data_IF_182945666995
#
_entry.id   IF_182945666995
#
_cell.length_a   1.000
_cell.length_b   1.000
_cell.length_c   1.000
_cell.angle_alpha   90.00
_cell.angle_beta   90.00
_cell.angle_gamma   90.00
#
_symmetry.space_group_name_H-M   'P 1'
#
loop_
_entity.id
_entity.type
_entity.pdbx_description
1 polymer ?
#
# COMPACT_ATOMS: atom_id res chain seq x y z
N UNK A 1 33.15 3.10 -3.72
CA UNK A 1 33.19 1.99 -3.66
C UNK A 1 32.78 1.75 -5.33
N UNK A 2 33.06 0.01 -5.47
CA UNK A 2 32.62 0.22 -7.02
C UNK A 2 31.36 -1.60 -7.15
N UNK A 3 30.98 -1.08 -8.13
CA UNK A 3 29.60 -2.33 -8.32
C UNK A 3 29.26 -2.72 -9.85
N UNK A 4 29.92 -3.77 -10.33
CA UNK A 4 29.50 -4.75 -11.78
C UNK A 4 30.41 -3.16 -12.42
N UNK A 5 31.17 -2.58 -12.25
CA UNK A 5 31.95 -1.66 -13.00
C UNK A 5 31.44 -0.04 -12.78
N UNK A 6 30.35 -0.46 -12.06
CA UNK A 6 29.63 1.30 -11.85
C UNK A 6 30.43 1.82 -10.36
N UNK A 7 30.86 3.09 -10.70
CA UNK A 7 31.23 3.49 -9.01
C UNK A 7 30.37 3.84 -8.30
N UNK A 8 30.30 3.82 -7.05
CA UNK A 8 29.71 4.39 -5.86
C UNK A 8 29.80 5.11 -5.59
N UNK A 9 29.59 6.62 -5.45
CA UNK A 9 29.67 7.70 -4.74
C UNK A 9 29.56 7.12 -3.51
N UNK A 10 30.55 7.88 -2.68
CA UNK A 10 30.43 7.89 -1.42
C UNK A 10 29.99 8.95 -0.44
N UNK A 11 28.38 8.57 -0.47
CA UNK A 11 27.76 9.96 0.24
C UNK A 11 26.32 9.22 0.67
N UNK A 12 25.32 9.90 1.43
CA UNK A 12 24.41 9.24 2.26
C UNK A 12 22.94 10.08 1.43
N UNK A 13 21.93 8.92 1.73
CA UNK A 13 20.53 10.11 1.39
C UNK A 13 19.95 9.94 2.66
N UNK A 14 19.54 11.28 2.74
CA UNK A 14 18.94 12.09 3.75
C UNK A 14 17.31 11.46 3.61
N UNK A 15 16.94 11.02 5.00
CA UNK A 15 15.14 10.55 5.10
C UNK A 15 14.68 11.18 5.75
N UNK A 16 13.20 11.14 6.41
CA UNK A 16 12.38 11.78 7.29
C UNK A 16 11.72 11.15 7.78
N UNK A 17 11.28 10.94 9.05
CA UNK A 17 10.17 9.86 9.69
C UNK A 17 8.76 10.75 9.58
N UNK A 18 8.43 9.40 8.65
CA UNK A 18 6.78 9.53 8.72
C UNK A 18 5.51 8.70 9.18
N UNK A 19 4.47 8.96 9.08
CA UNK A 19 3.53 7.90 9.35
C UNK A 19 3.25 6.80 8.24
N UNK A 20 2.97 5.62 8.63
CA UNK A 20 2.63 4.25 8.05
C UNK A 20 1.74 3.52 7.90
N UNK A 21 0.99 3.48 7.29
CA UNK A 21 -0.14 2.21 7.56
C UNK A 21 0.30 1.30 6.25
N UNK A 22 0.14 0.19 6.34
CA UNK A 22 -0.14 -0.98 6.07
C UNK A 22 -1.46 -1.89 5.79
N UNK A 23 -2.02 -2.07 4.59
CA UNK A 23 -3.38 -2.91 4.22
C UNK A 23 -2.89 -4.23 2.92
N UNK A 24 -3.21 -5.30 3.99
CA UNK A 24 -3.88 -6.18 2.69
C UNK A 24 -4.87 -5.87 2.20
N UNK A 25 -5.20 -6.19 0.47
CA UNK A 25 -6.22 -6.40 -0.38
C UNK A 25 -6.43 -7.37 -0.99
N UNK A 26 -7.75 -8.12 -0.85
CA UNK A 26 -7.70 -9.16 -1.71
C UNK A 26 -8.47 -9.27 -2.64
N UNK A 27 -8.66 -10.08 -3.35
CA UNK A 27 -9.86 -10.15 -4.52
C UNK A 27 -10.01 -11.33 -4.87
N UNK A 28 -11.17 -11.84 -6.24
CA UNK A 28 -10.98 -12.93 -7.00
C UNK A 28 -9.82 -13.72 -8.12
N UNK A 29 -9.35 -12.99 -7.77
CA UNK A 29 -8.02 -13.15 -8.10
C UNK A 29 -6.68 -12.28 -8.45
N UNK A 30 -5.27 -12.08 -8.92
CA UNK A 30 -4.48 -11.11 -8.89
C UNK A 30 -5.00 -10.17 -9.90
N UNK A 31 -5.29 -9.80 -11.10
CA UNK A 31 -5.35 -9.14 -11.94
C UNK A 31 -6.58 -8.65 -11.09
N UNK A 32 -7.36 -8.36 -10.42
CA UNK A 32 -8.06 -7.72 -9.64
C UNK A 32 -7.89 -6.77 -8.25
N UNK A 33 -7.08 -7.29 -7.54
CA UNK A 33 -5.90 -7.15 -6.26
C UNK A 33 -5.46 -6.26 -6.70
N UNK A 34 -4.53 -6.23 -7.95
CA UNK A 34 -3.80 -5.22 -8.50
C UNK A 34 -4.28 -4.04 -8.95
N UNK A 35 -5.66 -4.67 -9.65
CA UNK A 35 -6.48 -3.18 -10.27
C UNK A 35 -6.87 -2.17 -8.97
N UNK A 36 -7.40 -2.78 -8.48
CA UNK A 36 -8.09 -2.60 -6.56
C UNK A 36 -6.67 -1.73 -5.82
N UNK A 37 -5.70 -2.10 -5.73
CA UNK A 37 -4.50 -1.76 -5.23
C UNK A 37 -3.63 -0.23 -6.04
N UNK A 38 -4.03 -0.28 -7.34
CA UNK A 38 -3.12 0.35 -8.50
C UNK A 38 -4.14 1.94 -7.89
N UNK A 39 -5.44 1.69 -8.32
CA UNK A 39 -6.48 2.49 -8.19
C UNK A 39 -6.33 3.18 -6.52
N UNK A 40 -6.35 2.75 -5.38
CA UNK A 40 -6.25 2.82 -3.94
C UNK A 40 -4.65 3.48 -3.96
N UNK A 41 -3.73 3.10 -4.36
CA UNK A 41 -2.57 3.99 -4.52
C UNK A 41 -2.37 4.79 -5.04
N UNK A 42 -3.42 5.20 -6.00
CA UNK A 42 -3.11 6.38 -7.61
C UNK A 42 -3.20 7.57 -6.67
N UNK A 43 -2.56 8.60 -8.00
CA UNK A 43 -2.33 10.40 -7.10
C UNK A 43 -1.87 10.40 -5.83
N UNK A 44 -0.64 9.63 -5.89
CA UNK A 44 -0.34 9.72 -4.18
C UNK A 44 1.41 9.09 -4.37
N UNK A 45 2.17 10.19 -5.36
CA UNK A 45 3.50 10.12 -5.55
C UNK A 45 4.27 10.97 -4.37
N UNK A 46 3.94 12.00 -3.98
CA UNK A 46 4.86 12.99 -3.18
C UNK A 46 3.74 13.74 -2.21
N UNK A 47 3.77 13.81 -0.83
CA UNK A 47 2.94 14.23 -0.52
C UNK A 47 3.29 15.76 -0.37
N UNK A 48 4.29 17.15 -0.82
CA UNK A 48 4.41 17.94 -1.76
C UNK A 48 2.82 18.49 -2.26
N UNK A 49 2.54 17.47 -3.35
CA UNK A 49 1.38 17.72 -4.07
C UNK A 49 0.10 17.18 -4.29
N UNK A 50 0.45 15.55 -3.49
CA UNK A 50 -0.15 14.51 -3.51
C UNK A 50 -1.06 14.68 -1.94
N UNK A 51 -2.72 13.89 -2.05
CA UNK A 51 -3.06 13.59 -0.56
C UNK A 51 -1.88 13.13 0.37
N UNK A 52 -0.97 11.85 -0.03
CA UNK A 52 -0.50 11.93 0.78
C UNK A 52 0.67 10.50 -0.21
N UNK A 53 1.73 9.83 0.33
CA UNK A 53 2.65 8.86 -0.63
C UNK A 53 1.67 7.39 -0.36
N UNK A 54 1.89 6.80 -1.08
CA UNK A 54 1.18 5.47 -1.39
C UNK A 54 1.70 4.75 -2.60
N UNK A 55 1.91 3.36 -2.32
CA UNK A 55 2.98 2.05 -3.57
C UNK A 55 2.09 0.79 -3.16
N UNK A 56 2.05 0.27 -4.22
CA UNK A 56 2.35 -1.36 -4.51
C UNK A 56 3.52 -1.67 -3.33
N UNK A 57 3.26 -2.83 -2.34
CA UNK A 57 4.31 -3.16 -1.62
C UNK A 57 5.06 -4.36 -2.40
N UNK A 58 3.89 -5.41 -2.40
CA UNK A 58 4.30 -7.00 -3.21
C UNK A 58 2.66 -7.51 -3.37
N UNK A 59 2.98 -8.53 -4.28
CA UNK A 59 1.69 -9.39 -4.62
C UNK A 59 2.06 -10.25 -3.25
N UNK A 60 0.58 -11.38 -2.78
CA UNK A 60 0.90 -12.03 -1.97
C UNK A 60 0.23 -13.70 -2.32
N UNK A 61 0.82 -14.20 -1.64
CA UNK A 61 0.72 -15.35 -2.03
C UNK A 61 -1.03 -15.75 -1.26
N UNK A 62 -1.69 -16.43 -2.15
CA UNK A 62 -3.17 -17.22 -0.97
C UNK A 62 -2.79 -17.30 0.13
N UNK A 63 -1.58 -18.32 0.54
CA UNK A 63 -1.22 -18.84 1.88
C UNK A 63 -1.02 -17.62 2.64
N UNK A 64 -1.07 -16.74 2.73
CA UNK A 64 -0.54 -15.19 3.47
C UNK A 64 -1.79 -14.26 3.42
N UNK A 65 -3.22 -15.12 2.93
CA UNK A 65 -3.59 -13.84 3.40
C UNK A 65 -4.72 -14.28 3.76
N UNK A 66 -5.86 -13.50 4.94
CA UNK A 66 -6.66 -14.31 5.72
C UNK A 66 -7.77 -14.79 5.43
N UNK A 67 -8.10 -14.27 4.38
CA UNK A 67 -8.75 -15.20 3.54
C UNK A 67 -9.15 -16.33 2.51
N UNK A 68 -7.45 -16.73 2.74
CA UNK A 68 -6.73 -17.80 1.24
C UNK A 68 -7.08 -17.19 -0.27
N UNK A 69 -7.29 -16.16 -0.33
CA UNK A 69 -7.33 -15.59 -2.18
C UNK A 69 -6.27 -15.20 -2.00
N UNK A 70 -6.06 -14.36 -3.30
CA UNK A 70 -4.93 -13.81 -4.13
C UNK A 70 -4.85 -12.34 -3.51
N UNK A 71 -4.03 -11.71 -2.98
CA UNK A 71 -3.26 -10.29 -2.27
C UNK A 71 -2.66 -9.25 -3.17
N UNK A 72 -3.03 -8.10 -2.64
CA UNK A 72 -1.54 -7.47 -2.54
C UNK A 72 -1.46 -6.41 -1.32
N UNK A 73 -0.31 -6.33 -0.80
CA UNK A 73 -0.31 -5.45 0.14
C UNK A 73 0.05 -4.17 -0.35
N UNK A 74 -0.54 -2.82 0.03
CA UNK A 74 -0.33 -1.45 -0.36
C UNK A 74 0.33 -1.09 1.40
N UNK A 75 0.85 0.12 1.25
CA UNK A 75 1.30 0.91 2.18
C UNK A 75 0.99 2.55 1.54
N UNK A 76 0.43 2.95 2.72
CA UNK A 76 0.49 4.80 2.71
C UNK A 76 0.97 5.47 4.03
N UNK A 77 1.21 6.37 3.45
CA UNK A 77 2.85 7.62 4.30
C UNK A 77 1.92 8.39 4.24
N UNK A 78 1.79 9.62 5.42
CA UNK A 78 1.41 10.74 4.98
C UNK A 78 1.83 11.68 6.71
N UNK A 79 2.48 12.54 6.53
CA UNK A 79 2.82 13.81 7.93
C UNK A 79 2.18 13.67 8.85
N UNK A 80 1.84 12.38 9.88
CA UNK A 80 0.95 12.83 10.93
C UNK A 80 -0.65 11.83 10.89
N UNK A 81 -0.46 11.45 12.04
CA UNK A 81 -2.17 10.10 12.48
C UNK A 81 -2.98 10.38 11.74
N UNK A 82 -3.65 11.80 11.77
CA UNK A 82 -4.69 12.20 11.45
C UNK A 82 -5.01 12.12 9.78
N UNK A 83 -4.09 12.84 9.54
CA UNK A 83 -3.63 12.88 7.65
C UNK A 83 -3.78 11.37 7.32
N UNK A 84 -3.01 10.97 8.20
CA UNK A 84 -2.96 9.23 7.66
C UNK A 84 -4.10 8.52 7.57
N UNK A 85 -5.01 8.25 8.70
CA UNK A 85 -6.46 7.99 8.81
C UNK A 85 -7.17 8.68 7.87
N UNK A 86 -7.34 10.14 7.10
CA UNK A 86 -7.81 10.11 6.52
C UNK A 86 -7.61 9.83 5.13
N UNK A 87 -6.76 9.27 4.47
CA UNK A 87 -6.35 8.83 3.27
C UNK A 87 -6.34 7.49 3.35
N UNK A 88 -6.32 6.72 4.46
CA UNK A 88 -6.72 5.13 4.45
C UNK A 88 -8.30 5.02 4.17
N UNK A 89 -8.67 6.07 5.20
CA UNK A 89 -10.36 5.76 4.72
C UNK A 89 -10.62 6.16 3.70
N UNK A 90 -10.45 7.32 3.05
CA UNK A 90 -11.07 7.93 1.97
C UNK A 90 -10.51 6.77 0.29
N UNK A 91 -9.32 6.19 1.01
CA UNK A 91 -8.59 5.37 -0.14
C UNK A 91 -9.91 4.13 -0.48
N UNK A 92 -9.85 3.00 0.87
CA UNK A 92 -10.58 2.11 1.06
C UNK A 92 -12.20 2.31 0.88
N UNK A 93 -12.73 3.88 1.21
CA UNK A 93 -13.65 3.75 0.55
C UNK A 93 -14.35 3.70 -0.62
N UNK A 94 -13.60 4.62 -1.27
CA UNK A 94 -13.90 5.19 -2.70
C UNK A 94 -13.16 4.17 -3.76
N UNK A 95 -11.71 3.86 -3.54
CA UNK A 95 -10.99 3.20 -4.07
C UNK A 95 -11.08 1.24 -3.78
N UNK A 96 -11.56 0.67 -2.90
CA UNK A 96 -11.72 -0.32 -2.41
C UNK A 96 -12.81 -0.99 -2.36
N UNK A 97 -13.70 -0.63 -1.38
CA UNK A 97 -14.88 -1.19 -1.28
C UNK A 97 -16.24 -0.76 -2.42
N UNK A 98 -15.61 0.18 -4.04
CA UNK A 98 -16.41 0.32 -4.72
C UNK A 98 -16.41 0.05 -5.64
N UNK A 99 -14.61 -1.23 -5.65
CA UNK A 99 -14.10 -2.31 -6.62
C UNK A 99 -14.59 -3.78 -6.53
N UNK A 100 -14.57 -4.75 -7.44
CA UNK A 100 -15.64 -5.71 -7.16
C UNK A 100 -14.58 -6.96 -6.37
N UNK A 101 -15.31 -7.64 -5.50
CA UNK A 101 -15.00 -8.62 -4.66
C UNK A 101 -13.78 -8.19 -4.01
N UNK A 102 -13.88 -6.89 -3.54
CA UNK A 102 -12.40 -7.09 -2.60
C UNK A 102 -12.90 -7.22 -0.90
N UNK A 103 -11.72 -7.49 -0.56
CA UNK A 103 -11.85 -7.50 0.95
C UNK A 103 -10.36 -6.64 1.69
N UNK A 104 -10.35 -6.42 2.78
CA UNK A 104 -9.16 -5.80 3.41
C UNK A 104 -9.22 -5.99 4.98
N UNK A 105 -7.74 -6.63 4.60
CA UNK A 105 -7.00 -6.86 6.35
C UNK A 105 -6.06 -5.89 6.72
N UNK A 106 -5.88 -5.68 8.02
CA UNK A 106 -4.71 -4.83 8.63
C UNK A 106 -3.42 -6.06 8.39
N UNK A 107 -2.34 -4.80 7.65
CA UNK A 107 -1.07 -5.26 7.06
C UNK A 107 0.37 -4.88 8.41
N UNK A 108 -0.30 -4.66 9.75
CA UNK A 108 0.13 -4.90 10.92
C UNK A 108 -0.10 -5.04 12.42
N UNK A 109 -0.90 -6.19 12.17
CA UNK A 109 -1.73 -6.89 13.35
C UNK A 109 -1.09 -6.88 15.13
N UNK A 110 0.49 -6.55 15.08
CA UNK A 110 1.03 -6.11 16.56
C UNK A 110 1.28 -5.03 16.23
N UNK A 111 1.04 -3.36 15.83
CA UNK A 111 1.08 -2.24 15.78
C UNK A 111 0.85 -1.61 16.87
N UNK A 112 1.11 -1.50 17.98
CA UNK A 112 0.91 -0.58 19.43
C UNK A 112 -0.37 -0.05 19.13
N UNK A 113 -0.14 1.04 17.84
CA UNK A 113 -0.93 2.32 17.55
C UNK A 113 -1.62 2.32 16.49
N UNK A 114 -3.19 2.59 16.38
CA UNK A 114 -4.25 2.15 15.43
C UNK A 114 -4.83 3.15 15.28
N UNK A 115 -5.33 3.04 13.68
CA UNK A 115 -6.62 3.44 13.21
C UNK A 115 -8.16 2.95 13.03
N UNK A 116 -8.68 3.81 12.97
CA UNK A 116 -10.40 2.90 12.74
C UNK A 116 -10.78 3.65 11.45
N UNK A 117 -11.27 2.80 10.48
CA UNK A 117 -11.96 3.53 9.24
C UNK A 117 -13.03 3.04 9.25
N UNK A 118 -14.02 2.46 10.05
CA UNK A 118 -15.25 2.92 9.98
C UNK A 118 -16.11 2.66 9.24
N UNK A 119 -16.00 1.90 7.68
CA UNK A 119 -16.94 1.48 6.62
C UNK A 119 -17.94 1.00 6.46
N UNK A 120 -18.10 0.02 8.01
CA UNK A 120 -19.32 -0.31 8.20
C UNK A 120 -20.56 0.35 8.08
N UNK A 121 -20.74 1.31 8.17
CA UNK A 121 -21.62 2.39 8.45
C UNK A 121 -22.08 2.94 7.33
N UNK A 122 -21.60 2.30 6.15
CA UNK A 122 -22.09 2.09 4.56
C UNK A 122 -23.28 0.96 4.02
N UNK A 123 -23.34 0.40 5.12
CA UNK A 123 -24.59 -0.84 5.36
C UNK A 123 -25.66 -0.04 5.50
N UNK A 124 -25.96 0.76 5.78
CA UNK A 124 -26.83 1.82 6.32
C UNK A 124 -27.78 1.59 7.48
N UNK A 125 -27.46 -0.03 8.33
CA UNK A 125 -27.80 -1.10 9.62
C UNK A 125 -28.08 -2.64 8.90
N UNK A 126 -27.61 -2.74 7.75
CA UNK A 126 -27.47 -4.20 6.91
C UNK A 126 -26.10 -4.81 7.48
N UNK A 127 -25.11 -4.15 7.39
CA UNK A 127 -24.04 -4.37 8.03
C UNK A 127 -24.01 -5.78 9.37
N UNK A 128 -23.13 -6.41 9.20
CA UNK A 128 -22.83 -7.35 10.58
C UNK A 128 -21.46 -7.79 10.79
N UNK A 129 -21.25 -8.14 11.97
CA UNK A 129 -20.17 -8.50 12.46
C UNK A 129 -19.65 -10.33 11.97
N UNK A 130 -18.36 -10.34 11.47
CA UNK A 130 -17.88 -11.36 10.78
C UNK A 130 -16.42 -12.18 11.25
N UNK A 131 -16.02 -13.32 10.95
CA UNK A 131 -15.15 -13.35 11.12
C UNK A 131 -14.16 -13.87 9.96
N UNK A 132 -13.04 -14.01 9.68
CA UNK A 132 -12.05 -14.25 8.50
C UNK A 132 -10.62 -14.61 8.69
N UNK A 133 -10.47 -15.50 8.58
CA UNK A 133 -9.05 -16.31 9.11
C UNK A 133 -8.57 -15.74 10.71
N UNK A 134 -9.59 -15.88 11.23
CA UNK A 134 -9.63 -15.37 12.76
C UNK A 134 -9.00 -14.40 12.89
N UNK A 135 -9.85 -13.17 11.90
CA UNK A 135 -9.66 -11.68 12.20
C UNK A 135 -10.85 -11.47 12.21
N UNK A 136 -10.92 -10.42 12.65
CA UNK A 136 -12.74 -9.23 13.34
C UNK A 136 -12.93 -8.52 12.13
N UNK A 137 -14.37 -8.92 11.65
CA UNK A 137 -14.19 -8.24 9.98
C UNK A 137 -15.85 -7.91 10.16
N UNK A 138 -16.29 -7.06 9.67
CA UNK A 138 -17.51 -6.53 9.08
C UNK A 138 -17.69 -6.50 7.63
N UNK A 139 -19.13 -7.51 7.62
CA UNK A 139 -19.75 -7.59 6.26
C UNK A 139 -20.68 -6.27 5.73
N UNK A 140 -20.20 -5.91 4.89
CA UNK A 140 -21.37 -4.72 4.48
C UNK A 140 -22.00 -5.18 3.22
N UNK A 141 -23.28 -4.91 2.80
CA UNK A 141 -24.11 -5.50 1.95
C UNK A 141 -23.93 -4.69 0.67
N UNK A 142 -23.21 -5.09 -0.48
CA UNK A 142 -23.43 -4.23 -1.85
C UNK A 142 -23.64 -4.66 -2.88
N UNK A 143 -23.79 -3.81 -4.23
CA UNK A 143 -24.48 -4.44 -5.30
C UNK A 143 -23.93 -6.15 -5.83
N UNK A 144 -22.81 -6.07 -5.46
CA UNK A 144 -21.80 -7.48 -6.13
C UNK A 144 -21.54 -8.52 -5.28
N UNK A 145 -22.30 -8.01 -3.75
CA UNK A 145 -22.41 -9.20 -2.48
C UNK A 145 -22.32 -8.31 -1.56
N UNK A 146 -20.88 -8.45 -1.12
CA UNK A 146 -20.69 -8.00 0.43
C UNK A 146 -19.29 -7.37 0.42
N UNK A 147 -19.18 -5.99 1.12
CA UNK A 147 -17.34 -6.22 0.96
C UNK A 147 -16.91 -6.47 2.47
N UNK A 148 -15.60 -7.15 2.63
CA UNK A 148 -15.39 -7.66 3.88
C UNK A 148 -14.13 -7.10 4.29
N UNK A 149 -14.28 -6.36 5.60
CA UNK A 149 -12.96 -5.39 5.72
C UNK A 149 -13.03 -5.53 7.23
N UNK A 150 -11.85 -5.32 8.33
CA UNK A 150 -11.17 -4.97 9.08
C UNK A 150 -11.44 -3.60 9.44
N UNK A 151 -11.33 -3.37 10.39
CA UNK A 151 -11.74 -1.53 11.26
C UNK A 151 -10.92 -0.94 11.54
N UNK A 152 -10.20 -1.56 12.19
CA UNK A 152 -8.58 -1.48 12.71
C UNK A 152 -7.25 -1.48 12.09
N UNK A 153 -6.79 -0.66 11.70
CA UNK A 153 -5.71 -0.71 11.02
C UNK A 153 -4.67 -0.16 12.21
N UNK A 154 -3.17 -1.21 11.85
CA UNK A 154 -2.09 -0.60 12.95
C UNK A 154 -1.05 0.38 12.09
N UNK A 155 -0.65 1.20 12.68
CA UNK A 155 0.27 2.63 11.85
C UNK A 155 1.40 2.39 12.97
N UNK A 156 2.20 3.28 11.90
CA UNK A 156 4.03 2.88 13.04
C UNK A 156 4.18 3.84 12.12
N UNK A 157 5.59 4.37 13.19
CA UNK A 157 6.87 5.84 12.74
C UNK A 157 7.14 5.00 11.37
N UNK A 158 7.06 5.32 10.39
CA UNK A 158 8.22 4.35 9.17
C UNK A 158 9.20 6.00 9.04
N UNK A 159 9.91 5.54 7.54
CA UNK A 159 11.07 6.27 6.99
C UNK A 159 9.88 6.84 5.63
N UNK A 160 10.09 7.96 4.85
CA UNK A 160 10.17 8.44 3.91
C UNK A 160 11.53 9.07 3.02
N UNK A 161 11.37 9.55 1.87
CA UNK A 161 12.27 10.19 1.36
C UNK A 161 14.12 8.95 1.00
N UNK A 162 13.97 7.49 1.40
CA UNK A 162 15.12 7.09 1.18
C UNK A 162 15.39 7.24 -0.56
N UNK A 163 16.36 6.90 -0.76
CA UNK A 163 16.79 7.21 -2.77
C UNK A 163 18.26 7.29 -2.96
N UNK A 164 18.48 7.02 -3.92
CA UNK A 164 19.67 6.65 -4.95
C UNK A 164 19.63 7.21 -6.34
N UNK A 165 20.64 7.71 -6.73
CA UNK A 165 20.47 8.47 -7.75
C UNK A 165 21.05 7.35 -9.45
N UNK A 166 20.44 7.66 -10.51
CA UNK A 166 21.24 6.70 -11.60
C UNK A 166 21.64 7.47 -12.61
N UNK A 167 23.08 7.36 -12.83
CA UNK A 167 23.31 8.19 -13.38
C UNK A 167 23.76 7.22 -15.14
N UNK A 168 22.90 7.39 -16.03
CA UNK A 168 23.50 6.33 -17.29
C UNK A 168 23.62 7.41 -18.45
N UNK A 169 24.64 6.72 -19.17
CA UNK A 169 24.92 7.51 -20.65
C UNK A 169 23.46 7.96 -21.31
N UNK A 170 22.70 7.23 -21.27
CA UNK A 170 21.12 7.42 -22.29
C UNK A 170 20.01 7.33 -21.48
N UNK A 171 18.87 7.77 -21.53
CA UNK A 171 17.91 7.88 -20.85
C UNK A 171 17.14 6.53 -21.25
N UNK A 172 17.34 5.94 -22.36
CA UNK A 172 17.03 4.41 -22.10
C UNK A 172 18.38 3.73 -21.42
N UNK A 173 19.18 3.56 -21.09
CA UNK A 173 19.94 3.18 -20.24
C UNK A 173 19.57 3.43 -18.87
N UNK A 174 19.47 4.37 -18.57
CA UNK A 174 19.16 4.60 -17.05
C UNK A 174 17.42 4.15 -16.72
N UNK A 175 16.91 4.45 -17.75
CA UNK A 175 15.43 3.56 -17.56
C UNK A 175 15.56 2.53 -17.53
N UNK A 176 16.37 1.13 -18.13
CA UNK A 176 16.41 0.01 -18.04
C UNK A 176 17.10 -0.18 -16.46
N UNK A 177 17.65 -0.01 -15.90
CA UNK A 177 18.71 0.36 -14.79
C UNK A 177 17.30 0.50 -13.75
N UNK A 178 16.80 1.89 -13.70
CA UNK A 178 15.59 1.96 -12.90
C UNK A 178 14.27 0.94 -12.87
N UNK A 179 13.98 0.64 -13.70
CA UNK A 179 12.75 -0.52 -13.79
C UNK A 179 13.63 -1.84 -13.10
N UNK A 180 14.93 -2.29 -13.59
CA UNK A 180 15.62 -3.28 -13.03
C UNK A 180 15.25 -3.47 -10.89
N UNK A 181 15.96 -1.75 -10.53
CA UNK A 181 16.11 -1.77 -9.24
C UNK A 181 14.41 -1.76 -8.64
N UNK A 182 13.59 -0.80 -9.44
CA UNK A 182 12.11 -0.96 -9.09
C UNK A 182 11.39 -2.49 -9.27
N UNK A 183 12.00 -3.54 -9.76
CA UNK A 183 11.86 -4.47 -9.38
C UNK A 183 12.38 -5.76 -8.55
N UNK A 184 13.55 -5.33 -8.16
CA UNK A 184 14.05 -5.19 -7.18
C UNK A 184 13.59 -4.92 -5.64
N UNK A 185 13.12 -3.99 -5.82
CA UNK A 185 12.81 -3.28 -4.22
C UNK A 185 11.16 -3.67 -4.04
N UNK A 186 10.56 -4.01 -5.27
CA UNK A 186 9.33 -4.65 -4.96
C UNK A 186 8.82 -6.28 -4.04
N UNK A 187 10.41 -6.80 -4.25
CA UNK A 187 10.38 -7.62 -3.80
C UNK A 187 10.63 -7.63 -2.21
N UNK A 188 11.11 -6.58 -1.62
CA UNK A 188 11.46 -6.40 -0.18
C UNK A 188 10.40 -5.77 0.21
N UNK A 189 10.19 -6.67 1.54
CA UNK A 189 8.89 -6.19 2.44
C UNK A 189 9.06 -5.22 3.11
N UNK A 190 8.22 -4.41 3.07
CA UNK A 190 7.41 -3.16 3.97
C UNK A 190 8.71 -2.20 3.17
N UNK A 191 8.72 -2.06 1.76
CA UNK A 191 9.15 -0.99 0.84
C UNK A 191 8.44 -0.85 0.06
N UNK A 192 7.98 0.43 -0.61
CA UNK A 192 7.02 1.10 -1.60
C UNK A 192 7.99 1.78 -2.71
N UNK A 193 8.09 1.85 -3.69
CA UNK A 193 8.56 3.08 -4.35
C UNK A 193 7.03 3.96 -4.85
N UNK A 194 7.24 4.96 -4.31
CA UNK A 194 6.22 6.09 -4.30
C UNK A 194 5.99 6.62 -5.53
N UNK A 195 6.78 6.90 -6.29
CA UNK A 195 7.10 7.42 -7.67
C UNK A 195 7.30 5.50 -7.86
N UNK A 196 6.74 5.20 -9.71
CA UNK A 196 7.69 4.37 -9.99
C UNK A 196 8.93 4.64 -10.15
N UNK A 197 9.19 5.63 -10.82
CA UNK A 197 10.27 6.53 -11.13
C UNK A 197 11.41 8.05 -11.23
N UNK A 198 11.45 8.38 -10.19
CA UNK A 198 11.22 10.05 -10.46
C UNK A 198 12.20 10.27 -11.87
N UNK A 199 11.53 11.29 -12.65
CA UNK A 199 12.69 11.70 -13.12
C UNK A 199 12.56 13.05 -13.60
N UNK A 200 12.12 13.81 -12.37
CA UNK A 200 12.71 15.11 -12.38
C UNK A 200 13.21 15.66 -11.77
#
# INVERSE_FOLDING_TARGET
>A
MELNGVPIEDEYAEAFPNWACRVVITAINEKWALKVATEATGFATSAIGCPCEAGIERILDPSETPDGRPGVAVMFFAGGKKKLKEQVVERLAECVMTLPTTAVFDGMPEAEERIDVKLHFFGDKYEYQTEVGGRKCWAVPIMSGEYIGEEEFGIVKGIAGGNFFIMGESVPAALMAAEAAVDAIAKEAGSICSFPIVAS
#
